data_IF_411378688613
#
_entry.id   IF_411378688613
#
_cell.length_a   1.000
_cell.length_b   1.000
_cell.length_c   1.000
_cell.angle_alpha   90.00
_cell.angle_beta   90.00
_cell.angle_gamma   90.00
#
_symmetry.space_group_name_H-M   'P 1'
#
loop_
_entity.id
_entity.type
_entity.pdbx_description
1 polymer ?
#
# COMPACT_ATOMS: atom_id res chain seq x y z
N UNK A 1 57.11 65.14 -55.69
CA UNK A 1 56.03 65.64 -55.06
C UNK A 1 55.63 64.40 -54.96
N UNK A 2 55.80 63.53 -53.82
CA UNK A 2 55.32 62.01 -53.76
C UNK A 2 53.85 62.46 -52.23
N UNK A 3 53.10 61.50 -53.02
CA UNK A 3 51.84 61.43 -52.00
C UNK A 3 51.76 60.31 -51.58
N UNK A 4 51.85 60.29 -50.29
CA UNK A 4 51.70 59.13 -49.35
C UNK A 4 50.11 59.18 -48.53
N UNK A 5 49.64 57.97 -49.00
CA UNK A 5 48.02 57.92 -49.08
C UNK A 5 48.21 57.24 -47.44
N UNK A 6 47.81 57.35 -46.53
CA UNK A 6 48.02 56.77 -44.98
C UNK A 6 46.20 55.88 -45.18
N UNK A 7 46.79 54.45 -45.16
CA UNK A 7 45.63 53.59 -45.31
C UNK A 7 45.46 53.20 -43.53
N UNK A 8 44.35 54.26 -43.14
CA UNK A 8 43.87 53.53 -41.67
C UNK A 8 43.17 52.25 -41.81
N UNK A 9 43.43 51.33 -41.25
CA UNK A 9 42.78 50.33 -41.02
C UNK A 9 41.42 50.08 -40.06
N UNK A 10 39.93 50.21 -40.74
CA UNK A 10 39.01 50.21 -40.45
C UNK A 10 38.75 48.64 -39.49
N UNK A 11 38.98 49.21 -38.28
CA UNK A 11 38.46 48.44 -37.28
C UNK A 11 36.84 47.89 -37.15
N UNK A 12 36.54 46.41 -38.23
CA UNK A 12 35.41 46.13 -37.82
C UNK A 12 34.71 45.81 -36.60
N UNK A 13 34.69 46.47 -35.46
CA UNK A 13 34.13 45.72 -34.28
C UNK A 13 32.91 45.10 -34.46
N UNK A 14 33.14 44.10 -34.80
CA UNK A 14 31.99 42.78 -34.65
C UNK A 14 30.94 43.34 -33.32
N UNK A 15 29.83 43.87 -33.70
CA UNK A 15 28.40 43.97 -32.78
C UNK A 15 28.02 42.78 -31.95
N UNK A 16 28.26 41.69 -32.18
CA UNK A 16 28.44 40.84 -31.54
C UNK A 16 27.95 40.03 -30.75
N UNK A 17 28.20 41.27 -29.48
CA UNK A 17 27.92 41.37 -27.72
C UNK A 17 26.82 41.84 -27.31
N UNK A 18 26.09 42.75 -28.36
CA UNK A 18 25.11 43.24 -27.12
C UNK A 18 23.53 42.57 -27.58
N UNK A 19 22.98 41.89 -28.34
CA UNK A 19 22.11 41.33 -27.91
C UNK A 19 22.19 40.13 -27.33
N UNK A 20 21.80 40.03 -26.24
CA UNK A 20 21.43 38.88 -24.88
C UNK A 20 19.90 38.32 -25.46
N UNK A 21 20.56 36.47 -25.17
CA UNK A 21 19.66 35.39 -26.37
C UNK A 21 18.14 35.98 -25.80
N UNK A 22 17.46 35.67 -27.20
CA UNK A 22 15.69 35.79 -27.13
C UNK A 22 15.76 35.56 -26.03
N UNK A 23 14.59 36.02 -25.54
CA UNK A 23 13.17 35.75 -24.36
C UNK A 23 12.69 34.50 -25.11
N UNK A 24 13.17 33.42 -24.16
CA UNK A 24 12.34 32.18 -24.25
C UNK A 24 11.04 32.25 -23.05
N UNK A 25 10.01 32.47 -23.38
CA UNK A 25 8.99 32.19 -22.14
C UNK A 25 8.27 31.24 -21.90
N UNK A 26 8.48 30.86 -20.61
CA UNK A 26 7.89 29.48 -20.14
C UNK A 26 8.10 29.77 -18.72
N UNK A 27 7.21 28.20 -18.00
CA UNK A 27 7.75 28.13 -16.57
C UNK A 27 8.57 27.96 -16.21
N UNK A 28 9.37 28.31 -15.11
CA UNK A 28 10.67 28.41 -14.99
C UNK A 28 10.53 27.68 -13.33
N UNK A 29 9.65 26.77 -13.14
CA UNK A 29 9.66 26.36 -11.46
C UNK A 29 10.23 25.08 -11.87
N UNK A 30 10.58 23.86 -11.72
CA UNK A 30 10.77 22.72 -12.17
C UNK A 30 9.89 21.77 -11.35
N UNK A 31 9.21 22.26 -10.52
CA UNK A 31 8.21 21.38 -9.77
C UNK A 31 6.49 21.15 -10.19
N UNK A 32 6.81 22.58 -11.59
CA UNK A 32 5.37 22.67 -11.83
C UNK A 32 5.07 22.02 -13.66
N UNK A 33 3.78 21.30 -13.33
CA UNK A 33 3.69 20.26 -14.19
C UNK A 33 4.41 20.81 -15.70
N UNK A 34 3.96 22.26 -16.14
CA UNK A 34 4.54 22.97 -17.57
C UNK A 34 6.04 23.62 -17.38
N UNK A 35 6.34 23.02 -16.67
CA UNK A 35 8.01 23.37 -16.34
C UNK A 35 8.56 23.49 -18.25
N UNK A 36 9.24 24.62 -17.88
CA UNK A 36 9.99 24.57 -19.56
C UNK A 36 11.44 24.66 -19.57
N UNK A 37 12.47 23.65 -19.41
CA UNK A 37 13.85 23.72 -19.17
C UNK A 37 14.51 24.31 -20.41
N UNK A 38 14.07 24.83 -21.42
CA UNK A 38 14.59 26.14 -22.33
C UNK A 38 13.90 27.58 -21.93
N UNK A 39 13.33 27.92 -21.17
CA UNK A 39 12.97 29.23 -21.06
C UNK A 39 13.98 30.01 -20.27
N UNK A 40 13.98 31.06 -20.35
CA UNK A 40 14.65 32.15 -19.67
C UNK A 40 14.30 33.35 -18.56
N UNK A 41 12.87 32.96 -19.27
CA UNK A 41 11.94 34.49 -18.97
C UNK A 41 10.39 34.23 -18.78
N UNK A 42 10.33 34.38 -17.41
CA UNK A 42 8.85 33.24 -16.53
C UNK A 42 7.60 34.58 -17.61
N UNK A 43 7.05 33.53 -17.74
CA UNK A 43 5.61 33.80 -18.49
C UNK A 43 4.14 33.60 -16.94
N UNK A 44 4.93 33.72 -16.29
CA UNK A 44 3.77 33.60 -15.07
C UNK A 44 2.72 32.55 -15.16
N UNK A 45 3.34 31.58 -16.08
CA UNK A 45 1.83 30.50 -16.60
C UNK A 45 2.01 29.22 -15.69
N UNK A 46 3.11 29.09 -14.66
CA UNK A 46 3.13 27.95 -14.21
C UNK A 46 1.87 27.04 -13.28
N UNK A 47 1.47 25.70 -14.02
CA UNK A 47 0.31 24.69 -13.59
C UNK A 47 1.29 23.98 -12.12
N UNK A 48 0.49 23.65 -11.28
CA UNK A 48 0.24 22.66 -10.13
C UNK A 48 -0.20 21.66 -10.23
N UNK A 49 0.16 20.09 -9.96
CA UNK A 49 -0.74 19.25 -9.72
C UNK A 49 -2.06 19.28 -9.00
N UNK A 50 -1.86 20.29 -7.72
CA UNK A 50 -3.37 20.46 -6.94
C UNK A 50 -4.72 21.15 -8.41
N UNK A 51 -3.94 22.07 -9.49
CA UNK A 51 -5.13 22.18 -10.42
C UNK A 51 -5.21 21.26 -11.20
N UNK A 52 -4.77 20.07 -11.34
CA UNK A 52 -5.04 18.71 -11.98
C UNK A 52 -6.22 18.32 -11.37
N UNK A 53 -5.85 17.72 -10.19
CA UNK A 53 -6.39 17.22 -9.14
C UNK A 53 -8.11 17.59 -9.00
N UNK A 54 -8.24 19.03 -9.15
CA UNK A 54 -9.38 19.79 -8.97
C UNK A 54 -10.66 19.08 -10.25
N UNK A 55 -9.34 18.83 -11.19
CA UNK A 55 -10.18 18.37 -12.31
C UNK A 55 -9.92 16.87 -12.40
N UNK A 56 -9.67 16.09 -11.16
CA UNK A 56 -10.42 14.59 -11.83
C UNK A 56 -8.80 14.02 -11.78
N UNK A 57 -7.58 14.51 -12.43
CA UNK A 57 -6.67 13.73 -12.52
C UNK A 57 -5.66 13.78 -11.65
N UNK A 58 -4.98 12.76 -11.83
CA UNK A 58 -3.80 12.05 -10.70
C UNK A 58 -2.56 12.80 -10.69
N UNK A 59 -2.22 13.47 -12.03
CA UNK A 59 -0.68 13.87 -12.72
C UNK A 59 -1.17 14.76 -13.30
N UNK A 60 0.70 15.42 -13.70
CA UNK A 60 0.32 16.46 -14.59
C UNK A 60 0.37 16.01 -16.25
N UNK A 61 -0.10 14.84 -16.26
CA UNK A 61 -0.46 13.91 -17.82
C UNK A 61 -1.83 13.70 -18.26
N UNK A 62 -2.86 13.90 -17.57
CA UNK A 62 -3.79 14.59 -17.46
C UNK A 62 -4.78 12.91 -16.94
N UNK A 63 -3.53 12.01 -16.44
CA UNK A 63 -3.90 10.19 -16.50
C UNK A 63 -4.86 10.65 -14.64
N UNK A 64 -5.77 9.96 -15.35
CA UNK A 64 -7.15 9.28 -14.30
C UNK A 64 -6.63 7.81 -13.54
N UNK A 65 -7.00 7.99 -11.95
CA UNK A 65 -6.83 6.73 -11.32
C UNK A 65 -7.85 5.67 -12.11
N UNK A 66 -7.30 4.52 -12.10
CA UNK A 66 -7.64 3.72 -12.29
C UNK A 66 -8.90 2.47 -11.31
N UNK A 67 -9.70 1.82 -11.70
CA UNK A 67 -10.48 1.15 -10.60
C UNK A 67 -9.21 0.54 -9.52
N UNK A 68 -8.32 0.37 -9.78
CA UNK A 68 -7.05 0.15 -8.52
C UNK A 68 -6.55 1.33 -7.62
N UNK A 69 -7.26 2.44 -8.23
CA UNK A 69 -6.17 3.75 -7.38
C UNK A 69 -5.17 4.16 -8.27
N UNK A 70 -4.45 3.04 -9.26
CA UNK A 70 -3.51 3.43 -10.14
C UNK A 70 -3.26 4.51 -10.58
N UNK A 71 -2.34 5.96 -10.68
CA UNK A 71 -2.89 6.27 -11.42
C UNK A 71 -2.08 6.62 -13.31
N UNK A 72 -2.72 6.70 -14.25
CA UNK A 72 -2.82 5.81 -15.10
C UNK A 72 -2.35 4.71 -15.93
N UNK A 73 -3.17 3.69 -14.83
CA UNK A 73 -2.89 2.76 -15.00
C UNK A 73 -4.72 2.19 -15.57
N UNK A 74 -4.49 0.69 -16.03
CA UNK A 74 -5.53 0.02 -16.09
C UNK A 74 -6.24 -1.25 -16.02
N UNK A 75 -6.20 -1.26 -14.26
CA UNK A 75 -6.33 -2.16 -13.13
C UNK A 75 -8.23 -1.98 -13.43
N UNK A 76 -7.97 -3.74 -13.55
CA UNK A 76 -9.73 -3.72 -13.01
C UNK A 76 -9.72 -4.43 -11.70
N UNK A 77 -10.88 -3.71 -11.14
CA UNK A 77 -11.89 -4.31 -9.75
C UNK A 77 -12.80 -4.39 -9.58
N UNK A 78 -13.34 -5.79 -9.85
CA UNK A 78 -14.44 -6.43 -10.72
C UNK A 78 -16.07 -6.44 -9.03
N UNK A 79 -15.42 -6.37 -8.02
CA UNK A 79 -16.00 -6.16 -6.61
C UNK A 79 -16.06 -4.96 -5.94
N UNK A 80 -15.09 -3.95 -6.41
CA UNK A 80 -14.85 -2.77 -5.61
C UNK A 80 -14.55 -3.06 -4.51
N UNK A 81 -13.53 -3.90 -4.01
CA UNK A 81 -12.71 -3.91 -3.04
C UNK A 81 -11.57 -2.64 -2.63
N UNK A 82 -11.01 -2.46 -3.67
CA UNK A 82 -9.70 -2.14 -4.28
C UNK A 82 -8.37 -2.50 -4.01
N UNK A 83 -8.34 -4.07 -4.60
CA UNK A 83 -7.68 -4.87 -4.49
C UNK A 83 -7.85 -4.77 -5.84
N UNK A 84 -6.85 -5.13 -6.72
CA UNK A 84 -7.11 -5.64 -8.30
C UNK A 84 -7.31 -6.85 -8.55
N UNK A 85 -7.77 -7.05 -9.61
CA UNK A 85 -8.05 -8.75 -10.04
C UNK A 85 -7.08 -9.72 -10.49
N UNK A 86 -5.92 -9.00 -10.56
CA UNK A 86 -4.84 -9.66 -10.99
C UNK A 86 -3.89 -10.23 -9.97
N UNK A 87 -4.64 -9.50 -8.65
CA UNK A 87 -3.61 -9.62 -7.11
C UNK A 87 -5.06 -9.69 -6.09
N UNK A 88 -5.61 -9.71 -6.42
CA UNK A 88 -6.63 -10.13 -5.70
C UNK A 88 -7.12 -12.06 -5.40
N UNK A 89 -6.32 -12.39 -4.44
CA UNK A 89 -7.14 -13.86 -4.24
C UNK A 89 -8.47 -14.17 -4.31
N UNK A 90 -9.61 -13.21 -4.35
CA UNK A 90 -10.95 -13.25 -4.17
C UNK A 90 -11.67 -12.59 -4.65
N UNK A 91 -11.69 -12.50 -6.17
CA UNK A 91 -12.72 -11.66 -6.55
C UNK A 91 -13.93 -12.31 -6.46
N UNK A 92 -14.45 -11.65 -5.52
CA UNK A 92 -15.93 -11.71 -5.17
C UNK A 92 -17.25 -11.36 -5.92
N UNK A 93 -18.15 -12.13 -5.62
CA UNK A 93 -19.63 -12.08 -6.16
C UNK A 93 -20.15 -10.39 -5.47
N UNK A 94 -21.05 -9.98 -5.82
CA UNK A 94 -21.84 -8.72 -5.23
C UNK A 94 -22.03 -8.33 -3.76
N UNK A 95 -22.01 -9.56 -3.11
CA UNK A 95 -22.24 -9.83 -2.02
C UNK A 95 -20.95 -10.22 -0.87
N UNK A 96 -19.78 -10.19 -1.87
CA UNK A 96 -18.56 -10.11 -1.06
C UNK A 96 -18.33 -11.62 -1.00
N UNK A 97 -18.63 -12.65 -1.87
CA UNK A 97 -18.45 -13.97 -1.75
C UNK A 97 -17.55 -14.84 -2.78
N UNK A 98 -16.67 -15.55 -2.62
CA UNK A 98 -16.12 -15.81 -3.95
C UNK A 98 -15.93 -17.76 -3.86
N UNK A 99 -16.60 -18.61 -4.32
CA UNK A 99 -16.71 -19.94 -4.14
C UNK A 99 -17.32 -20.29 -2.57
N UNK A 100 -18.21 -19.57 -2.40
CA UNK A 100 -18.92 -19.60 -1.30
C UNK A 100 -18.11 -19.43 0.21
N UNK A 101 -17.16 -18.84 0.08
CA UNK A 101 -15.96 -17.91 1.18
C UNK A 101 -16.48 -16.52 0.76
N UNK A 102 -16.32 -15.94 2.35
CA UNK A 102 -16.07 -14.75 2.48
C UNK A 102 -15.41 -13.91 2.66
N UNK A 103 -14.93 -12.94 1.17
CA UNK A 103 -13.44 -12.48 0.65
C UNK A 103 -12.62 -11.59 2.01
N UNK A 104 -13.63 -10.65 2.25
CA UNK A 104 -12.91 -10.47 3.86
C UNK A 104 -12.05 -11.59 4.64
N UNK A 105 -12.91 -12.56 4.88
CA UNK A 105 -12.26 -13.41 5.83
C UNK A 105 -10.38 -14.24 4.86
N UNK A 106 -10.88 -14.29 3.70
CA UNK A 106 -9.64 -14.90 2.82
C UNK A 106 -8.53 -14.35 2.73
N UNK A 107 -8.83 -12.64 2.94
CA UNK A 107 -7.93 -11.52 2.85
C UNK A 107 -7.07 -11.31 3.67
N UNK A 108 -7.76 -11.68 5.24
CA UNK A 108 -7.08 -12.04 6.46
C UNK A 108 -5.93 -13.21 6.55
N UNK A 109 -5.99 -14.41 5.75
CA UNK A 109 -5.75 -15.29 5.96
C UNK A 109 -4.65 -14.91 5.01
N UNK A 110 -4.32 -14.12 3.93
CA UNK A 110 -3.38 -13.70 2.95
C UNK A 110 -2.43 -12.83 4.14
N UNK A 111 -3.13 -11.94 4.69
CA UNK A 111 -2.03 -11.21 5.29
C UNK A 111 -1.35 -11.62 6.64
N UNK A 112 -1.84 -13.10 6.66
CA UNK A 112 -0.55 -14.20 7.57
C UNK A 112 0.03 -14.62 6.86
N UNK A 113 -0.37 -15.08 5.59
CA UNK A 113 1.05 -15.61 4.06
C UNK A 113 1.51 -14.31 3.75
N UNK A 114 1.57 -13.43 3.66
CA UNK A 114 2.18 -12.10 3.39
C UNK A 114 3.37 -11.27 4.91
N UNK A 115 2.68 -11.84 5.73
CA UNK A 115 3.55 -10.75 7.16
C UNK A 115 4.31 -11.81 7.80
N UNK A 116 4.63 -13.55 7.12
CA UNK A 116 5.44 -14.20 7.72
C UNK A 116 5.91 -14.68 6.48
N UNK A 117 7.35 -15.34 6.44
CA UNK A 117 8.54 -15.44 5.61
C UNK A 117 8.22 -16.80 5.91
N UNK A 118 8.02 -17.53 7.39
CA UNK A 118 7.80 -19.25 7.17
C UNK A 118 7.08 -19.60 6.44
N UNK A 119 6.22 -18.98 5.67
CA UNK A 119 4.74 -19.61 4.96
C UNK A 119 4.60 -18.74 4.12
N UNK A 120 5.47 -18.04 3.21
CA UNK A 120 5.01 -16.73 2.34
C UNK A 120 5.24 -17.99 0.81
N UNK A 121 5.12 -19.05 0.96
CA UNK A 121 5.14 -20.16 -0.19
C UNK A 121 4.17 -20.65 -0.17
N UNK A 122 3.79 -20.87 0.62
CA UNK A 122 2.11 -21.31 1.23
C UNK A 122 1.17 -20.73 0.32
N UNK A 123 0.21 -21.44 -0.06
CA UNK A 123 -0.77 -21.07 -1.09
C UNK A 123 -1.97 -20.57 0.06
N UNK A 124 -2.80 -19.92 -0.11
CA UNK A 124 -4.01 -19.22 1.37
C UNK A 124 -4.86 -20.55 1.08
N UNK A 125 -5.15 -21.32 0.52
CA UNK A 125 -6.15 -22.21 0.43
C UNK A 125 -5.52 -23.52 1.73
N UNK A 126 -4.15 -23.36 1.72
CA UNK A 126 -3.60 -24.74 2.34
C UNK A 126 -3.46 -24.15 3.70
N UNK A 127 -3.60 -22.82 4.41
CA UNK A 127 -4.28 -22.74 5.83
C UNK A 127 -4.96 -22.84 6.34
N UNK A 128 -6.26 -23.48 5.57
CA UNK A 128 -7.58 -23.80 6.37
C UNK A 128 -8.04 -24.86 5.46
N UNK A 129 -9.51 -25.44 6.39
CA UNK A 129 -10.32 -26.73 6.10
C UNK A 129 -11.34 -26.32 5.83
N UNK A 130 -12.07 -26.84 5.23
CA UNK A 130 -13.64 -26.66 4.47
C UNK A 130 -14.22 -26.36 5.71
N UNK A 131 -14.07 -27.44 6.50
CA UNK A 131 -15.01 -27.53 8.14
C UNK A 131 -14.68 -26.70 8.60
N UNK A 132 -13.98 -25.20 8.20
CA UNK A 132 -13.74 -24.23 9.37
C UNK A 132 -14.79 -23.06 8.88
N UNK A 133 -15.19 -23.88 8.17
CA UNK A 133 -16.26 -22.21 7.19
C UNK A 133 -17.27 -22.95 7.96
N UNK A 134 -18.48 -22.14 8.35
CA UNK A 134 -19.57 -21.96 8.56
C UNK A 134 -20.70 -22.10 7.20
N UNK A 135 -22.07 -22.12 7.04
CA UNK A 135 -22.84 -22.76 6.06
C UNK A 135 -22.91 -21.31 4.99
N UNK A 136 -23.10 -19.82 6.00
CA UNK A 136 -22.53 -18.78 5.01
C UNK A 136 -21.21 -18.17 4.40
N UNK A 137 -20.43 -19.23 4.49
CA UNK A 137 -19.08 -19.00 4.49
C UNK A 137 -18.15 -17.96 4.90
N UNK A 138 -18.27 -17.70 6.25
CA UNK A 138 -17.98 -17.04 7.62
C UNK A 138 -16.71 -18.28 8.09
N UNK A 139 -15.27 -17.52 8.56
CA UNK A 139 -14.62 -18.71 9.08
C UNK A 139 -14.76 -18.65 10.52
N UNK A 140 -15.06 -19.82 10.97
CA UNK A 140 -15.37 -20.08 12.53
C UNK A 140 -14.03 -20.15 13.45
N UNK A 141 -13.36 -21.36 12.33
CA UNK A 141 -12.35 -22.36 13.09
C UNK A 141 -10.61 -21.56 12.58
N UNK A 142 -10.03 -21.39 12.98
CA UNK A 142 -8.21 -20.86 12.58
C UNK A 142 -7.50 -21.51 13.40
N UNK A 143 -6.55 -22.85 12.77
CA UNK A 143 -5.39 -23.11 13.18
C UNK A 143 -4.07 -23.26 12.80
N UNK A 144 -3.21 -22.21 13.04
CA UNK A 144 -2.46 -21.46 12.46
C UNK A 144 -1.21 -22.36 13.57
N UNK A 145 -1.41 -22.96 13.87
CA UNK A 145 -0.58 -23.66 15.52
C UNK A 145 0.94 -24.65 14.58
N UNK A 146 1.57 -23.98 14.79
CA UNK A 146 3.47 -24.81 14.51
C UNK A 146 3.93 -24.14 13.57
N UNK A 147 3.15 -22.95 12.92
CA UNK A 147 4.18 -22.56 11.65
C UNK A 147 5.26 -21.79 11.67
N UNK A 148 5.84 -21.57 12.43
CA UNK A 148 6.98 -20.34 13.02
C UNK A 148 6.63 -19.43 13.12
N UNK A 149 4.89 -18.65 12.89
CA UNK A 149 4.78 -17.48 12.71
C UNK A 149 5.51 -16.09 13.98
N UNK A 150 6.16 -15.41 13.29
CA UNK A 150 6.80 -14.25 14.00
C UNK A 150 5.67 -12.69 13.63
N UNK A 151 4.75 -13.09 13.16
CA UNK A 151 3.62 -12.14 13.12
C UNK A 151 2.14 -12.07 13.27
N UNK A 152 1.18 -11.73 13.94
CA UNK A 152 -0.33 -11.66 13.39
C UNK A 152 -0.65 -10.24 13.21
N UNK A 153 -1.50 -10.18 11.72
CA UNK A 153 -1.98 -9.46 11.12
C UNK A 153 -2.92 -8.04 11.88
N UNK A 154 -3.10 -7.17 11.81
CA UNK A 154 -4.00 -5.77 12.33
C UNK A 154 -5.68 -6.59 11.52
N UNK A 155 -5.72 -6.86 10.85
CA UNK A 155 -6.79 -7.27 9.65
C UNK A 155 -7.28 -8.40 10.65
N UNK A 156 -6.65 -9.14 11.97
CA UNK A 156 -7.84 -10.41 12.29
C UNK A 156 -8.78 -10.11 12.90
N UNK A 157 -9.04 -8.27 13.28
CA UNK A 157 -10.22 -8.05 14.13
C UNK A 157 -11.44 -8.43 12.85
N UNK A 158 -11.24 -8.29 11.25
CA UNK A 158 -12.09 -8.76 10.64
C UNK A 158 -12.94 -9.85 10.37
N UNK A 159 -12.41 -11.07 11.00
CA UNK A 159 -12.59 -12.18 11.24
C UNK A 159 -13.88 -12.46 12.28
N UNK A 160 -14.96 -11.29 11.75
CA UNK A 160 -16.21 -11.37 12.93
C UNK A 160 -16.76 -12.64 13.40
N UNK A 161 -16.81 -13.71 12.76
CA UNK A 161 -17.63 -15.07 12.93
C UNK A 161 -16.82 -15.83 13.35
N UNK A 162 -15.19 -15.40 13.80
CA UNK A 162 -14.01 -16.71 14.10
C UNK A 162 -14.69 -16.99 15.59
N UNK A 163 -14.58 -18.12 16.23
CA UNK A 163 -14.44 -18.78 17.26
C UNK A 163 -13.73 -19.16 18.00
N UNK A 164 -12.85 -19.96 17.25
CA UNK A 164 -11.77 -20.37 17.67
C UNK A 164 -10.11 -20.07 16.77
N UNK A 165 -9.29 -19.35 17.81
CA UNK A 165 -7.94 -19.30 17.17
C UNK A 165 -6.99 -20.07 17.89
N UNK A 166 -6.06 -20.91 17.04
CA UNK A 166 -4.95 -21.61 17.74
C UNK A 166 -3.54 -20.97 16.95
N UNK A 167 -2.88 -20.16 17.62
CA UNK A 167 -1.42 -19.37 17.54
C UNK A 167 -0.64 -20.07 18.26
N UNK A 168 -0.89 -20.93 18.83
CA UNK A 168 0.20 -21.91 19.87
C UNK A 168 1.29 -22.53 18.83
N UNK A 169 2.33 -22.60 19.95
CA UNK A 169 3.71 -23.54 18.91
C UNK A 169 4.51 -22.32 18.01
N UNK A 170 4.53 -21.07 18.21
CA UNK A 170 4.55 -20.11 17.19
C UNK A 170 5.87 -19.28 18.09
N UNK A 171 6.73 -18.31 17.00
CA UNK A 171 7.62 -17.30 17.14
C UNK A 171 7.08 -15.89 17.50
N UNK A 172 5.92 -15.89 17.96
CA UNK A 172 5.26 -14.40 17.84
C UNK A 172 5.72 -13.67 19.51
N UNK A 173 6.45 -12.68 19.05
CA UNK A 173 6.79 -11.93 20.18
C UNK A 173 5.96 -10.17 20.88
N UNK A 174 5.42 -10.13 20.19
CA UNK A 174 4.06 -9.31 19.87
C UNK A 174 2.81 -9.95 19.45
N UNK A 175 1.41 -9.00 19.86
CA UNK A 175 0.49 -9.64 18.97
C UNK A 175 0.16 -8.50 18.86
N UNK A 176 -1.09 -7.81 18.22
CA UNK A 176 -1.86 -6.84 17.88
C UNK A 176 -2.68 -6.30 19.17
N UNK A 177 -3.19 -5.38 18.96
CA UNK A 177 -4.32 -5.09 19.88
C UNK A 177 -5.32 -5.07 19.01
N UNK A 178 -5.74 -5.52 17.94
CA UNK A 178 -7.05 -5.55 16.69
C UNK A 178 -7.30 -7.04 17.43
N UNK A 179 -7.00 -8.36 17.94
CA UNK A 179 -7.49 -9.27 18.43
C UNK A 179 -8.02 -9.11 19.55
N UNK A 180 -8.10 -8.27 20.02
CA UNK A 180 -9.44 -7.43 21.26
C UNK A 180 -10.96 -7.62 20.52
N UNK A 181 -10.58 -7.33 19.69
CA UNK A 181 -12.11 -6.84 18.14
C UNK A 181 -13.06 -8.12 17.98
N UNK A 182 -12.02 -9.08 18.19
CA UNK A 182 -12.44 -10.53 17.65
C UNK A 182 -13.78 -10.64 18.32
N UNK A 183 -14.90 -11.35 17.80
CA UNK A 183 -16.28 -11.22 18.68
C UNK A 183 -16.29 -11.88 20.02
N UNK A 184 -17.02 -11.52 20.78
CA UNK A 184 -16.91 -11.60 22.09
C UNK A 184 -17.33 -13.04 22.88
N UNK A 185 -17.21 -14.06 22.14
CA UNK A 185 -16.94 -15.25 22.37
C UNK A 185 -15.88 -16.23 21.38
N UNK A 186 -14.84 -15.53 21.11
CA UNK A 186 -13.71 -16.00 20.59
C UNK A 186 -12.70 -16.65 21.68
N UNK A 187 -12.37 -17.70 21.63
CA UNK A 187 -11.11 -18.14 22.22
C UNK A 187 -10.00 -18.30 21.25
N UNK A 188 -9.26 -17.76 22.04
CA UNK A 188 -7.74 -17.79 21.41
C UNK A 188 -6.52 -18.05 21.91
N UNK A 189 -6.22 -19.31 22.06
CA UNK A 189 -4.56 -19.96 21.62
C UNK A 189 -3.34 -19.63 21.75
N UNK A 190 -2.59 -19.51 22.22
CA UNK A 190 -1.09 -18.73 22.11
C UNK A 190 0.04 -18.78 22.93
N UNK A 191 -0.15 -20.24 23.70
CA UNK A 191 1.20 -20.74 24.70
C UNK A 191 2.25 -21.04 23.56
N UNK A 192 3.31 -21.45 24.41
CA UNK A 192 4.79 -21.41 23.56
C UNK A 192 4.64 -20.75 22.07
N UNK A 193 4.92 -19.54 22.48
CA UNK A 193 5.37 -18.18 22.15
C UNK A 193 6.54 -17.27 22.19
N UNK A 194 6.82 -16.38 21.84
CA UNK A 194 8.37 -15.66 22.30
C UNK A 194 7.65 -14.67 23.49
N UNK A 195 6.62 -14.52 23.49
CA UNK A 195 6.05 -12.89 24.20
C UNK A 195 6.74 -12.87 25.39
N UNK A 196 7.28 -11.87 25.39
CA UNK A 196 8.10 -11.21 26.46
C UNK A 196 7.26 -11.22 28.00
N UNK A 197 8.48 -11.38 29.08
CA UNK A 197 7.41 -10.73 29.95
C UNK A 197 6.49 -9.40 30.53
N UNK A 198 7.32 -8.64 29.50
CA UNK A 198 7.23 -7.24 29.33
C UNK A 198 6.12 -7.26 28.81
N UNK A 199 5.46 -8.20 27.68
CA UNK A 199 4.25 -8.03 27.12
C UNK A 199 2.78 -7.65 28.42
N UNK A 200 2.35 -6.85 28.60
CA UNK A 200 1.68 -6.70 29.67
C UNK A 200 0.29 -6.79 29.15
N UNK A 201 -0.57 -8.41 29.67
CA UNK A 201 -2.24 -8.35 28.98
C UNK A 201 -2.85 -7.44 29.60
N UNK A 202 -2.76 -6.82 30.53
CA UNK A 202 -3.37 -5.90 31.17
C UNK A 202 -3.76 -4.67 30.54
N UNK A 203 -2.70 -4.54 29.43
CA UNK A 203 -3.27 -3.20 28.43
C UNK A 203 -4.07 -3.82 27.59
N UNK A 204 -5.11 -5.22 27.51
CA UNK A 204 -5.89 -5.90 27.08
C UNK A 204 -7.00 -5.62 27.33
N UNK A 205 -8.12 -4.74 28.24
CA UNK A 205 -9.36 -4.88 29.15
C UNK A 205 -10.25 -5.72 28.46
N UNK A 206 -10.46 -6.54 29.12
CA UNK A 206 -11.81 -7.89 28.36
C UNK A 206 -11.57 -8.69 27.16
N UNK A 207 -10.28 -9.09 26.82
CA UNK A 207 -9.69 -9.74 26.08
C UNK A 207 -9.14 -10.63 26.25
N UNK A 208 -8.54 -11.02 27.86
CA UNK A 208 -7.64 -11.40 28.34
C UNK A 208 -8.27 -13.03 29.03
N UNK A 209 -9.71 -12.88 29.47
CA UNK A 209 -10.18 -14.43 30.40
C UNK A 209 -9.98 -15.62 29.40
N UNK A 210 -9.81 -15.25 27.71
CA UNK A 210 -9.71 -16.28 27.28
C UNK A 210 -8.43 -16.59 26.51
N UNK A 211 -7.03 -16.31 27.14
CA UNK A 211 -5.64 -16.22 26.74
C UNK A 211 -5.07 -17.60 28.29
N UNK A 212 -4.46 -18.42 27.77
CA UNK A 212 -4.41 -19.56 28.02
C UNK A 212 -2.84 -19.05 28.83
N UNK A 213 -2.46 -19.33 30.01
CA UNK A 213 -1.11 -19.17 30.11
C UNK A 213 0.32 -19.60 28.99
N UNK A 214 1.25 -19.14 29.07
CA UNK A 214 2.44 -19.56 28.48
C UNK A 214 3.13 -21.28 28.83
N UNK A 215 2.49 -21.90 29.09
CA UNK A 215 3.16 -23.16 29.59
C UNK A 215 3.42 -23.97 28.30
N UNK A 216 4.60 -24.20 27.77
CA UNK A 216 4.88 -25.36 26.95
C UNK A 216 5.16 -26.35 28.00
N UNK A 217 4.79 -27.41 27.45
CA UNK A 217 5.16 -29.20 27.82
C UNK A 217 6.09 -29.49 27.21
#
# INVERSE_FOLDING_TARGET
MKIIILIMPFFLASCSDIFGEDPIYGCLDSEACNYNSNANTSDKTCTYLDSFQELGYCDCYENILDQCGQCGGNGIDSDGDNICDDIDICISDINGYNNGYYCKDMHVLQDFVDGNTSIDTIHVTDLYQEDWWDNYGRLEYLSLTGLNLSYVPESISNLDSLKKLYLNNNNLETIPFSICQLGSFSEVYIYCNNLTSQYNFSSFPGCIDHFTPQFCE
#
